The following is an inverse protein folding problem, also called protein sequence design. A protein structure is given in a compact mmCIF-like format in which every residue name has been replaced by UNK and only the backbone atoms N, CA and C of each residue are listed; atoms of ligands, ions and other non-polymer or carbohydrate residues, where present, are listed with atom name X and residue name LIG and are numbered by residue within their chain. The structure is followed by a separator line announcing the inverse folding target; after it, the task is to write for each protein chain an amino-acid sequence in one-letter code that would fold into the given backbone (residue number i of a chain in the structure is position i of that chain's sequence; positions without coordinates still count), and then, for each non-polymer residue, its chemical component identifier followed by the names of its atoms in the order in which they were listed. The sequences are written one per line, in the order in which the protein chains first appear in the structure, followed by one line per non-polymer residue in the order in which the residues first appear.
data_IF_215083381140
#
_entry.id   IF_215083381140
#
_cell.length_a   1.000
_cell.length_b   1.000
_cell.length_c   1.000
_cell.angle_alpha   90.00
_cell.angle_beta   90.00
_cell.angle_gamma   90.00
#
_symmetry.space_group_name_H-M   'P 1'
#
loop_
_entity.id
_entity.type
_entity.pdbx_description
1 polymer ?
#
# COMPACT_ATOMS: atom_id res chain seq x y z
N UNK A 1 7.25 -8.19 7.37
CA UNK A 1 6.26 -8.63 6.26
C UNK A 1 5.11 -9.47 6.55
N UNK A 2 4.34 -9.09 6.22
CA UNK A 2 2.65 -10.36 6.40
C UNK A 2 2.19 -10.70 5.57
N UNK A 3 1.81 -12.05 5.99
CA UNK A 3 1.26 -12.70 4.82
C UNK A 3 -0.33 -13.16 4.99
N UNK A 4 -0.89 -13.54 3.86
CA UNK A 4 -2.24 -14.07 3.94
C UNK A 4 -2.22 -15.38 3.44
N UNK A 5 -3.29 -16.13 4.25
CA UNK A 5 -3.27 -17.47 3.86
C UNK A 5 -4.31 -17.64 3.18
N UNK A 6 -4.45 -19.08 2.93
CA UNK A 6 -6.00 -19.64 2.66
C UNK A 6 -5.66 -21.14 2.71
N UNK A 7 -5.84 -21.96 4.01
CA UNK A 7 -5.48 -23.16 4.60
C UNK A 7 -3.74 -23.04 4.27
N UNK A 8 -2.84 -23.41 4.35
CA UNK A 8 -1.72 -23.42 3.64
C UNK A 8 -0.59 -22.99 2.90
N UNK A 9 -1.78 -22.52 2.04
CA UNK A 9 -1.10 -21.72 0.85
C UNK A 9 -1.06 -19.83 1.30
N UNK A 10 0.01 -19.51 0.76
CA UNK A 10 0.43 -18.02 0.83
C UNK A 10 -0.12 -17.63 -0.48
N UNK A 11 -1.35 -16.87 -0.05
CA UNK A 11 -2.14 -16.38 -1.36
C UNK A 11 -1.76 -14.77 -1.78
N UNK A 12 -0.86 -13.92 -0.39
CA UNK A 12 -0.40 -12.62 -0.46
C UNK A 12 0.39 -12.22 0.29
N UNK A 13 0.95 -10.72 0.49
CA UNK A 13 1.50 -10.51 1.16
C UNK A 13 1.80 -8.82 1.20
N UNK A 14 1.84 -8.24 2.77
CA UNK A 14 2.38 -7.05 2.79
C UNK A 14 3.63 -6.57 3.39
N UNK A 15 4.56 -5.59 2.81
CA UNK A 15 5.56 -5.32 3.10
C UNK A 15 5.73 -4.05 3.77
N UNK A 16 6.01 -3.75 4.93
CA UNK A 16 5.99 -2.23 5.93
C UNK A 16 7.04 -2.14 6.16
N UNK A 17 7.41 -0.64 5.82
CA UNK A 17 8.58 0.24 6.28
C UNK A 17 8.71 1.09 7.74
N UNK A 18 8.39 0.32 8.66
CA UNK A 18 7.96 1.60 9.68
C UNK A 18 8.22 2.88 9.67
N UNK A 19 9.45 2.98 9.00
CA UNK A 19 10.05 4.83 9.37
C UNK A 19 10.52 5.24 7.54
N UNK A 20 9.70 4.36 6.55
CA UNK A 20 10.21 4.32 5.21
C UNK A 20 9.75 6.14 4.84
N UNK A 21 9.08 6.38 5.66
CA UNK A 21 8.48 7.88 4.48
C UNK A 21 8.66 8.89 5.77
N UNK A 22 9.65 9.80 5.06
CA UNK A 22 9.88 11.36 5.93
C UNK A 22 10.72 10.97 7.29
N UNK A 23 11.27 10.24 7.20
CA UNK A 23 12.05 9.43 8.75
C UNK A 23 11.10 9.26 9.72
N UNK A 24 9.81 9.31 9.65
CA UNK A 24 8.70 8.72 10.88
C UNK A 24 7.74 8.67 11.03
N UNK A 25 7.18 8.26 9.27
CA UNK A 25 5.74 7.57 8.73
C UNK A 25 6.20 6.09 8.21
N UNK A 26 5.36 4.93 8.57
CA UNK A 26 5.12 3.78 8.04
C UNK A 26 4.88 4.12 7.05
N UNK A 27 5.69 3.26 5.75
CA UNK A 27 5.65 3.37 4.25
C UNK A 27 4.72 1.63 3.65
N UNK A 28 4.02 1.67 3.01
CA UNK A 28 3.64 0.74 2.45
C UNK A 28 4.46 0.25 1.64
N UNK A 29 5.46 -0.22 1.09
CA UNK A 29 6.48 -0.79 0.11
C UNK A 29 5.66 -1.45 -0.84
N UNK A 30 5.15 -2.90 -0.18
CA UNK A 30 5.09 -3.87 -1.36
C UNK A 30 3.67 -4.25 -0.76
N UNK A 31 2.64 -4.51 -1.01
CA UNK A 31 0.94 -5.30 -1.77
C UNK A 31 0.71 -6.11 -2.71
N UNK A 32 0.84 -7.48 -2.78
CA UNK A 32 0.87 -8.28 -3.54
C UNK A 32 -0.20 -9.34 -3.06
N UNK A 33 -0.92 -9.76 -4.60
CA UNK A 33 -1.68 -11.14 -4.45
C UNK A 33 -1.61 -11.51 -5.49
N UNK A 34 -1.63 -13.43 -5.01
CA UNK A 34 -1.20 -13.69 -6.36
C UNK A 34 -2.56 -14.14 -7.29
N UNK A 35 -2.49 -13.70 -8.34
CA UNK A 35 -3.23 -13.69 -9.40
C UNK A 35 -4.56 -14.00 -9.18
N UNK A 36 -4.63 -15.49 -9.22
CA UNK A 36 -5.97 -16.05 -8.67
C UNK A 36 -6.99 -15.90 -8.17
N UNK A 37 -5.89 -15.14 -6.89
CA UNK A 37 -6.85 -14.87 -5.63
C UNK A 37 -7.64 -13.68 -5.94
N UNK A 38 -7.49 -12.82 -6.70
CA UNK A 38 -7.30 -11.36 -6.94
C UNK A 38 -9.04 -11.21 -7.13
N UNK A 39 -9.51 -10.00 -6.72
CA UNK A 39 -10.83 -9.54 -6.60
C UNK A 39 -12.05 -10.65 -5.55
N UNK A 40 -11.39 -11.06 -4.55
CA UNK A 40 -11.68 -11.82 -3.40
C UNK A 40 -11.82 -11.05 -2.19
N UNK A 41 -11.12 -9.74 -2.00
CA UNK A 41 -11.38 -8.99 -0.58
C UNK A 41 -10.13 -9.42 -0.36
N UNK A 42 -8.55 -9.94 -0.79
CA UNK A 42 -7.90 -10.47 0.34
C UNK A 42 -7.07 -9.08 -0.11
N UNK A 43 -6.78 -8.01 -0.63
CA UNK A 43 -5.97 -7.00 -1.00
C UNK A 43 -6.60 -5.88 0.08
N UNK A 44 -7.76 -5.76 -0.01
CA UNK A 44 -8.56 -4.75 1.55
C UNK A 44 -8.00 -5.42 2.80
N UNK A 45 -8.32 -7.00 2.66
CA UNK A 45 -8.15 -7.27 4.19
C UNK A 45 -6.66 -6.97 4.58
N UNK A 46 -5.70 -7.53 3.49
CA UNK A 46 -4.32 -7.16 3.97
C UNK A 46 -3.99 -5.74 3.83
N UNK A 47 -4.50 -4.59 3.46
CA UNK A 47 -4.41 -3.28 3.62
C UNK A 47 -5.45 -3.18 4.90
N UNK A 48 -5.98 -3.27 4.93
CA UNK A 48 -6.72 -3.06 6.65
C UNK A 48 -5.94 -3.54 7.50
N UNK A 49 -5.41 -4.65 7.45
CA UNK A 49 -4.34 -5.13 8.70
C UNK A 49 -3.17 -4.12 8.60
N UNK A 50 -2.49 -3.82 7.78
CA UNK A 50 -1.74 -2.86 7.81
C UNK A 50 -1.71 -1.57 8.05
N UNK A 51 -2.89 -0.89 8.09
CA UNK A 51 -2.83 -0.03 8.67
C UNK A 51 -3.06 0.51 10.28
N UNK A 52 -3.75 -1.11 10.36
CA UNK A 52 -3.76 -1.14 11.94
C UNK A 52 -2.74 -1.18 12.67
N UNK A 53 -1.44 -2.27 11.77
CA UNK A 53 -0.20 -1.97 12.12
C UNK A 53 0.67 -0.64 12.34
N UNK A 54 0.18 0.28 11.64
CA UNK A 54 0.63 1.52 10.92
C UNK A 54 0.20 2.53 11.85
N UNK A 55 -1.05 2.29 12.27
CA UNK A 55 -1.49 2.90 13.03
C UNK A 55 -0.95 3.23 15.18
N UNK A 56 -0.34 2.40 14.63
CA UNK A 56 0.56 1.76 16.14
C UNK A 56 1.89 3.08 16.48
N UNK A 57 2.14 3.12 14.86
CA UNK A 57 3.34 3.48 14.60
C UNK A 57 3.48 5.27 14.37
N UNK A 58 2.27 5.59 13.82
CA UNK A 58 1.44 6.65 13.24
C UNK A 58 0.41 7.55 13.47
N UNK A 59 0.02 8.39 12.88
CA UNK A 59 -1.46 8.56 12.48
C UNK A 59 -1.41 8.67 10.93
N UNK A 60 -0.40 8.56 10.10
CA UNK A 60 -0.64 8.46 8.41
C UNK A 60 0.33 7.52 8.02
N UNK A 61 -0.31 7.16 6.68
CA UNK A 61 0.39 6.00 5.99
C UNK A 61 0.59 6.12 4.67
N UNK A 62 1.98 5.92 4.11
CA UNK A 62 2.22 6.48 2.98
C UNK A 62 2.31 5.39 2.06
N UNK A 63 2.18 5.84 0.85
CA UNK A 63 2.62 4.45 -0.58
C UNK A 63 2.99 5.37 -1.68
N UNK A 64 3.45 4.61 -2.66
CA UNK A 64 3.32 5.41 -3.94
C UNK A 64 2.98 4.26 -4.78
N UNK A 65 2.11 4.75 -6.22
CA UNK A 65 1.76 4.31 -7.02
C UNK A 65 1.83 4.61 -8.84
N UNK A 66 2.64 3.22 -9.20
CA UNK A 66 3.25 3.86 -10.87
C UNK A 66 2.09 4.83 -11.92
N UNK A 67 2.47 5.75 -12.30
CA UNK A 67 1.46 6.14 -13.36
C UNK A 67 0.41 5.01 -14.49
N UNK A 68 1.55 4.13 -14.81
CA UNK A 68 1.19 2.93 -15.83
C UNK A 68 -0.08 2.42 -15.26
N UNK A 69 -0.69 2.24 -13.53
CA UNK A 69 -1.41 1.53 -13.12
C UNK A 69 -2.35 1.88 -11.98
N UNK A 70 -3.42 2.81 -12.94
CA UNK A 70 -4.85 3.37 -12.61
C UNK A 70 -5.78 2.14 -11.76
N UNK A 71 -5.35 1.17 -11.91
CA UNK A 71 -6.58 0.37 -11.27
C UNK A 71 -6.17 0.23 -9.42
N UNK A 72 -4.73 0.01 -9.69
CA UNK A 72 -4.13 0.40 -8.29
C UNK A 72 -4.27 2.04 -7.51
N UNK A 73 -4.19 2.91 -8.28
CA UNK A 73 -4.54 3.97 -7.83
C UNK A 73 -6.01 3.79 -7.33
N UNK A 74 -6.74 3.52 -8.30
CA UNK A 74 -8.45 3.43 -7.68
C UNK A 74 -8.60 2.29 -6.56
N UNK A 75 -7.91 1.75 -6.65
CA UNK A 75 -8.01 0.64 -5.46
C UNK A 75 -7.82 1.20 -3.81
N UNK A 76 -6.78 2.18 -4.18
CA UNK A 76 -6.28 2.68 -2.80
C UNK A 76 -7.27 4.22 -2.63
N UNK A 77 -7.71 4.56 -3.83
CA UNK A 77 -8.64 5.64 -3.64
C UNK A 77 -9.37 5.37 -2.49
N UNK A 78 -10.46 4.35 -3.85
CA UNK A 78 -11.68 3.61 -2.26
C UNK A 78 -11.01 3.34 -1.03
N UNK A 79 -9.97 3.07 -0.69
CA UNK A 79 -9.90 2.82 0.72
C UNK A 79 -9.12 4.59 1.15
N UNK A 80 -9.37 5.23 1.21
CA UNK A 80 -9.25 6.36 2.04
C UNK A 80 -7.56 7.20 1.50
N UNK A 81 -7.49 6.82 0.76
CA UNK A 81 -6.00 7.73 0.53
C UNK A 81 -6.11 8.01 -0.52
N UNK A 82 -5.63 9.78 -0.62
CA UNK A 82 -5.35 10.59 -1.92
C UNK A 82 -3.98 10.89 -2.18
N UNK A 83 -3.72 11.10 -3.12
CA UNK A 83 -2.63 11.67 -3.86
C UNK A 83 -2.23 12.92 -3.28
N UNK A 84 -0.94 13.17 -2.63
CA UNK A 84 -0.50 14.15 -2.06
C UNK A 84 0.84 14.93 -3.15
N UNK A 85 1.31 13.88 -4.02
CA UNK A 85 2.62 14.42 -5.08
C UNK A 85 2.82 13.48 -5.70
N UNK A 86 3.68 13.64 -7.02
CA UNK A 86 4.05 13.32 -7.58
C UNK A 86 5.32 13.40 -7.29
N UNK A 87 6.34 12.09 -8.07
CA UNK A 87 7.83 11.81 -8.34
C UNK A 87 8.04 11.44 -9.57
N UNK A 88 8.34 12.13 -10.92
CA UNK A 88 8.87 11.82 -11.97
C UNK A 88 10.21 11.06 -11.98
N UNK A 89 10.44 10.08 -12.78
CA UNK A 89 11.62 9.42 -12.49
C UNK A 89 12.19 8.89 -11.24
N UNK A 90 11.31 8.07 -10.38
CA UNK A 90 11.70 7.58 -8.74
C UNK A 90 12.49 6.79 -8.80
N UNK A 91 11.62 5.51 -9.64
CA UNK A 91 12.09 4.14 -9.90
C UNK A 91 12.76 3.86 -11.30
N UNK A 92 12.38 4.41 -12.18
CA UNK A 92 12.82 3.91 -13.37
C UNK A 92 12.48 5.60 -14.34
N UNK A 93 13.58 5.88 -15.78
CA UNK A 93 12.97 7.08 -16.55
C UNK A 93 11.77 6.66 -17.17
N UNK A 94 11.28 8.09 -17.24
CA UNK A 94 9.89 8.30 -18.28
C UNK A 94 8.50 7.47 -17.06
N UNK A 95 8.37 7.29 -16.04
CA UNK A 95 7.90 6.62 -14.98
C UNK A 95 7.32 7.77 -13.97
N UNK A 96 6.30 8.52 -14.01
CA UNK A 96 5.87 9.04 -12.53
C UNK A 96 5.56 8.32 -11.25
N UNK A 97 5.68 8.03 -10.27
CA UNK A 97 4.92 7.50 -9.29
C UNK A 97 4.13 8.57 -8.35
N UNK A 98 3.02 8.29 -7.62
CA UNK A 98 1.46 9.27 -7.54
C UNK A 98 2.22 8.87 -5.84
N UNK A 99 2.81 9.81 -5.16
CA UNK A 99 2.76 9.44 -3.73
C UNK A 99 1.30 9.32 -3.20
N UNK A 100 0.59 8.85 -2.24
CA UNK A 100 -0.44 8.62 -1.94
C UNK A 100 -0.31 8.84 -0.25
N UNK A 101 -1.50 9.03 0.18
CA UNK A 101 -1.72 9.30 2.03
C UNK A 101 -2.90 8.93 2.36
N UNK A 102 -3.13 8.51 3.63
CA UNK A 102 -4.34 7.78 4.15
C UNK A 102 -3.84 8.55 5.70
N UNK A 103 -4.85 9.21 6.58
CA UNK A 103 -4.79 9.74 7.66
C UNK A 103 -5.65 8.43 8.28
N UNK A 104 -4.72 8.26 9.69
CA UNK A 104 -4.99 6.50 10.14
C UNK A 104 -6.23 6.85 11.16
N UNK A 105 -6.99 6.49 11.72
CA UNK A 105 -7.63 7.05 12.70
C UNK A 105 -7.54 6.26 14.13
N UNK A 106 -7.84 6.76 15.21
CA UNK A 106 -8.21 5.71 16.42
C UNK A 106 -9.20 5.42 17.19
#
# INVERSE_FOLDING_TARGET
MYVALIGEECVGFTYIIPKGAFHGFPYLHIIAIKEEYRDRGIGKALLDHSERIALEMADKFFLVVADYNPDAKRFYERNGYRQVGEIPNLYRPGITEYLMAKNLKK
#
